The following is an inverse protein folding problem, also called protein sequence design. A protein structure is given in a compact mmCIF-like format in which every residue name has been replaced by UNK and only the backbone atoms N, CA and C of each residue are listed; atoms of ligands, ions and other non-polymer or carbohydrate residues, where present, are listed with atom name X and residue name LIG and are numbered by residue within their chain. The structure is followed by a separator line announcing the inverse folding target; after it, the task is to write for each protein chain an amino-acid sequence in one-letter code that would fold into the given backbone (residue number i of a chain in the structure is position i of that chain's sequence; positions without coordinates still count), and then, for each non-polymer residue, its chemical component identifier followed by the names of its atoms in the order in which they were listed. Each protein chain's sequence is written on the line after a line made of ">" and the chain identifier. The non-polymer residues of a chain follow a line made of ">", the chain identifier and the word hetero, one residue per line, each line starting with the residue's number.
data_IF_809478094848
#
_entry.id   IF_809478094848
#
_cell.length_a   1.000
_cell.length_b   1.000
_cell.length_c   1.000
_cell.angle_alpha   90.00
_cell.angle_beta   90.00
_cell.angle_gamma   90.00
#
_symmetry.space_group_name_H-M   'P 1'
#
loop_
_entity.id
_entity.type
_entity.pdbx_description
1 polymer ?
#
# COMPACT_ATOMS: atom_id res chain seq x y z
N UNK A 1 15.24 1.46 -3.90
CA UNK A 1 13.86 1.03 -3.34
C UNK A 1 13.44 2.29 -2.86
N UNK A 2 11.82 2.52 -2.59
CA UNK A 2 11.40 3.72 -2.35
C UNK A 2 10.60 3.78 -0.89
N UNK A 3 10.74 4.74 -0.73
CA UNK A 3 10.35 5.02 0.94
C UNK A 3 9.70 6.23 1.30
N UNK A 4 8.57 6.27 2.18
CA UNK A 4 8.19 7.74 2.34
C UNK A 4 8.06 8.39 3.74
N UNK A 5 8.27 7.15 4.73
CA UNK A 5 8.55 7.74 6.35
C UNK A 5 9.34 7.13 6.50
N UNK A 6 10.18 7.76 7.92
CA UNK A 6 11.74 7.35 8.55
C UNK A 6 11.72 6.31 9.11
N UNK A 7 10.41 5.61 10.11
CA UNK A 7 10.04 4.91 10.85
C UNK A 7 8.80 3.59 9.77
N UNK A 8 9.15 2.75 9.61
CA UNK A 8 8.34 1.30 9.48
C UNK A 8 8.18 -0.05 10.76
N UNK A 9 7.52 -0.64 11.04
CA UNK A 9 7.76 -1.35 12.17
C UNK A 9 8.70 -2.23 12.22
N UNK A 10 9.39 -2.66 10.82
CA UNK A 10 10.38 -3.56 10.86
C UNK A 10 11.82 -3.21 9.99
N UNK A 11 12.25 -2.02 9.83
CA UNK A 11 13.44 -1.16 9.21
C UNK A 11 13.29 -0.18 9.75
N UNK A 12 14.77 0.23 9.98
CA UNK A 12 15.57 1.53 9.98
C UNK A 12 16.45 2.02 9.05
N UNK A 13 16.07 3.36 8.83
CA UNK A 13 16.49 4.45 7.37
C UNK A 13 18.38 4.67 7.63
N UNK A 14 19.31 5.09 6.89
CA UNK A 14 20.52 5.13 7.66
C UNK A 14 20.93 6.47 6.36
N UNK A 15 21.01 7.80 6.78
CA UNK A 15 21.48 8.64 5.42
C UNK A 15 22.81 8.89 5.89
N UNK A 16 23.39 8.96 4.82
CA UNK A 16 24.89 9.44 4.39
C UNK A 16 24.55 10.30 3.40
N UNK A 17 25.58 11.32 3.04
CA UNK A 17 25.73 12.56 2.28
C UNK A 17 25.52 11.50 0.91
N UNK A 18 26.71 10.60 0.69
CA UNK A 18 26.20 10.25 -1.09
C UNK A 18 25.29 9.12 -0.91
N UNK A 19 24.68 8.39 0.03
CA UNK A 19 24.07 7.18 0.15
C UNK A 19 22.59 7.05 1.16
N UNK A 20 21.42 6.88 0.45
CA UNK A 20 20.19 6.21 1.90
C UNK A 20 20.27 4.91 1.59
N UNK A 21 20.34 4.05 3.07
CA UNK A 21 20.14 2.76 3.25
C UNK A 21 18.90 2.27 4.34
N UNK A 22 18.51 1.52 3.69
CA UNK A 22 17.73 -0.04 4.54
C UNK A 22 18.14 -0.72 4.87
N UNK A 23 18.40 -0.79 6.44
CA UNK A 23 18.07 -2.26 7.44
C UNK A 23 17.37 -2.92 7.73
N UNK A 24 17.08 -3.69 7.65
CA UNK A 24 15.71 -4.79 8.47
C UNK A 24 16.18 -4.86 10.28
N UNK A 25 15.01 -4.51 11.00
CA UNK A 25 15.51 -5.17 12.65
C UNK A 25 15.21 -6.53 12.25
N UNK A 26 14.73 -7.13 11.48
CA UNK A 26 14.22 -8.61 11.59
C UNK A 26 14.12 -9.01 10.32
N UNK A 27 14.00 -10.65 9.82
CA UNK A 27 14.06 -10.87 8.51
C UNK A 27 12.61 -10.22 8.26
N UNK A 28 12.70 -10.42 6.95
CA UNK A 28 11.34 -10.07 5.88
C UNK A 28 10.66 -11.40 6.25
N UNK A 29 9.04 -11.17 6.64
CA UNK A 29 8.26 -12.70 6.77
C UNK A 29 7.16 -12.23 6.01
N UNK A 30 6.51 -10.46 5.14
CA UNK A 30 5.23 -10.46 4.74
C UNK A 30 5.89 -9.50 3.57
N UNK A 31 5.76 -9.82 2.61
CA UNK A 31 5.40 -9.33 1.07
C UNK A 31 4.22 -9.16 0.42
N UNK A 32 4.03 -7.58 0.06
CA UNK A 32 2.56 -7.22 -0.86
C UNK A 32 3.49 -7.33 -2.02
N UNK A 33 2.92 -8.21 -2.70
CA UNK A 33 3.11 -7.80 -4.47
C UNK A 33 1.72 -6.89 -5.13
N UNK A 34 2.13 -6.02 -5.37
CA UNK A 34 1.21 -4.98 -6.17
C UNK A 34 1.77 -4.67 -8.16
N UNK A 35 0.57 -5.36 -8.83
CA UNK A 35 1.08 -5.13 -10.37
C UNK A 35 0.46 -4.41 -10.99
N UNK A 36 0.55 -4.27 -12.35
CA UNK A 36 -0.63 -3.54 -13.01
C UNK A 36 -1.04 -4.63 -13.82
N UNK A 37 -2.57 -4.09 -13.92
CA UNK A 37 -3.62 -5.17 -14.09
C UNK A 37 -3.67 -5.20 -15.51
N UNK A 38 -4.62 -6.63 -15.88
CA UNK A 38 -4.95 -6.89 -17.42
C UNK A 38 -3.96 -6.75 -18.53
N UNK A 39 -2.88 -7.12 -17.68
CA UNK A 39 -1.32 -7.42 -18.80
C UNK A 39 -0.45 -9.02 -18.93
N UNK A 40 -0.63 -9.48 -19.84
CA UNK A 40 -0.61 -11.06 -19.67
C UNK A 40 0.74 -11.36 -19.26
N UNK A 41 1.86 -10.31 -20.06
CA UNK A 41 3.32 -10.39 -19.85
C UNK A 41 3.75 -9.69 -18.13
N UNK A 42 2.70 -9.08 -17.71
CA UNK A 42 3.26 -8.67 -16.23
C UNK A 42 2.35 -10.06 -15.71
N UNK A 43 1.47 -10.71 -15.93
CA UNK A 43 1.00 -12.33 -14.78
C UNK A 43 1.79 -13.42 -15.21
N UNK A 44 2.93 -13.46 -16.57
CA UNK A 44 3.96 -14.35 -16.53
C UNK A 44 4.80 -13.92 -15.35
N UNK A 45 5.43 -12.75 -15.20
CA UNK A 45 6.24 -12.15 -14.61
C UNK A 45 6.25 -12.59 -13.38
N UNK A 46 4.56 -12.22 -12.94
CA UNK A 46 3.80 -12.43 -11.76
C UNK A 46 4.17 -13.55 -10.70
N UNK A 47 3.76 -15.12 -11.92
CA UNK A 47 3.95 -16.36 -11.65
C UNK A 47 4.94 -17.08 -11.35
N UNK A 48 6.64 -16.10 -12.07
CA UNK A 48 8.03 -16.38 -11.92
C UNK A 48 8.36 -16.30 -10.70
N UNK A 49 7.97 -15.09 -10.51
CA UNK A 49 8.10 -14.23 -9.06
C UNK A 49 7.43 -15.03 -8.01
N UNK A 50 6.73 -15.27 -8.14
CA UNK A 50 5.72 -16.13 -6.82
C UNK A 50 6.49 -17.30 -6.48
N UNK A 51 6.41 -18.07 -7.73
CA UNK A 51 7.49 -19.49 -7.77
C UNK A 51 8.24 -19.35 -7.25
N UNK A 52 9.36 -18.38 -7.60
CA UNK A 52 10.88 -18.70 -7.03
C UNK A 52 10.99 -18.03 -5.47
N UNK A 53 10.05 -16.67 -5.10
CA UNK A 53 10.34 -16.50 -3.82
C UNK A 53 10.28 -17.12 -2.50
N UNK A 54 8.76 -18.01 -3.08
CA UNK A 54 8.03 -19.24 -1.93
C UNK A 54 9.06 -20.42 -1.91
N UNK A 55 9.76 -20.65 -3.10
CA UNK A 55 10.70 -21.63 -3.41
C UNK A 55 11.87 -21.23 -1.96
N UNK A 56 12.28 -20.53 -2.07
CA UNK A 56 13.53 -19.48 -1.95
C UNK A 56 13.85 -19.05 -0.37
N UNK A 57 12.68 -18.71 0.25
CA UNK A 57 12.05 -17.99 1.78
C UNK A 57 11.06 -18.20 2.36
N UNK A 58 11.01 -17.51 3.35
CA UNK A 58 10.34 -18.25 4.45
C UNK A 58 9.73 -16.75 4.94
N UNK A 59 8.49 -17.03 3.86
CA UNK A 59 7.74 -15.61 4.15
C UNK A 59 5.80 -15.86 3.74
N UNK A 60 5.17 -15.16 3.98
CA UNK A 60 4.25 -14.75 3.36
C UNK A 60 3.55 -13.97 2.68
N UNK A 61 3.38 -13.95 1.11
CA UNK A 61 3.38 -13.40 -0.16
C UNK A 61 1.46 -12.88 0.12
N UNK A 62 1.40 -11.79 0.24
CA UNK A 62 -0.41 -10.96 -0.08
C UNK A 62 -0.12 -10.52 -1.27
N UNK A 63 -1.35 -10.71 -2.03
CA UNK A 63 -2.03 -10.44 -3.41
C UNK A 63 -3.42 -10.03 -3.25
N UNK A 64 -3.69 -9.35 -4.12
CA UNK A 64 -5.17 -8.80 -4.29
C UNK A 64 -5.92 -9.82 -4.49
N UNK A 65 -7.45 -10.41 -4.19
CA UNK A 65 -8.06 -11.25 -4.27
C UNK A 65 -8.40 -11.18 -5.68
N UNK A 66 -8.01 -10.48 -6.67
CA UNK A 66 -8.65 -10.69 -8.32
C UNK A 66 -7.41 -11.04 -8.87
N UNK A 67 -6.14 -10.82 -8.13
CA UNK A 67 -4.88 -11.14 -8.72
C UNK A 67 -4.86 -12.75 -8.41
N UNK A 68 -5.07 -12.91 -6.74
CA UNK A 68 -4.96 -14.64 -6.88
C UNK A 68 -5.60 -15.54 -7.56
N UNK A 69 -7.31 -14.95 -7.74
CA UNK A 69 -8.74 -15.56 -8.93
C UNK A 69 -7.48 -16.00 -10.22
N UNK A 70 -7.05 -14.84 -10.77
CA UNK A 70 -6.32 -14.41 -12.38
C UNK A 70 -5.15 -15.42 -12.00
N UNK A 71 -4.56 -15.80 -10.91
CA UNK A 71 -3.07 -16.77 -10.97
C UNK A 71 -4.30 -18.52 -10.71
N UNK A 72 -5.31 -18.15 -10.66
CA UNK A 72 -5.77 -19.96 -9.81
C UNK A 72 -6.31 -19.98 -10.82
N UNK A 73 -7.02 -19.14 -12.22
CA UNK A 73 -7.34 -19.82 -13.41
C UNK A 73 -6.78 -20.30 -14.66
N UNK A 74 -5.31 -20.57 -13.93
CA UNK A 74 -3.89 -21.12 -14.97
C UNK A 74 -4.17 -22.50 -14.52
N UNK A 75 -4.05 -23.60 -15.17
CA UNK A 75 -3.91 -24.87 -15.31
C UNK A 75 -2.66 -25.49 -14.55
N UNK A 76 -1.76 -24.70 -15.24
CA UNK A 76 -0.27 -25.30 -14.65
C UNK A 76 0.18 -24.07 -13.74
N UNK A 77 -0.22 -23.03 -12.95
CA UNK A 77 0.24 -23.04 -12.00
C UNK A 77 -0.86 -22.59 -10.78
N UNK A 78 -1.91 -23.09 -11.15
CA UNK A 78 -3.07 -23.80 -10.13
C UNK A 78 -2.78 -24.59 -8.93
N UNK A 79 -2.17 -25.72 -9.22
CA UNK A 79 -1.69 -26.37 -8.18
C UNK A 79 -0.47 -26.40 -7.51
N UNK A 80 0.18 -25.53 -8.00
CA UNK A 80 1.51 -24.72 -7.31
C UNK A 80 0.91 -23.75 -6.08
N UNK A 81 0.37 -22.79 -6.60
CA UNK A 81 -0.25 -21.75 -5.94
C UNK A 81 -1.17 -22.30 -4.68
N UNK A 82 -2.12 -23.02 -5.15
CA UNK A 82 -3.38 -23.46 -4.02
C UNK A 82 -2.58 -24.04 -2.96
N UNK A 83 -1.10 -24.74 -2.98
CA UNK A 83 -0.86 -25.85 -1.64
C UNK A 83 -0.49 -24.41 -0.72
N UNK A 84 0.54 -23.56 -1.37
CA UNK A 84 0.55 -22.09 -0.14
C UNK A 84 -0.73 -21.84 -0.12
N UNK A 85 -1.43 -21.32 -0.77
CA UNK A 85 -2.96 -20.77 -0.28
C UNK A 85 -3.51 -21.27 0.77
N UNK A 86 -3.59 -22.72 0.78
CA UNK A 86 -3.56 -23.24 2.10
C UNK A 86 -2.60 -23.92 3.23
N UNK A 87 -1.49 -23.67 3.23
CA UNK A 87 -0.67 -23.30 4.13
C UNK A 87 -1.07 -21.59 5.27
N UNK A 88 -1.93 -20.91 4.46
CA UNK A 88 -2.22 -19.50 4.75
C UNK A 88 -3.26 -19.50 5.22
N UNK A 89 -4.13 -20.52 5.12
CA UNK A 89 -5.55 -20.59 6.00
C UNK A 89 -5.36 -21.04 7.13
N UNK A 90 -4.58 -21.89 8.16
CA UNK A 90 -4.93 -22.32 8.70
C UNK A 90 -4.64 -21.29 10.46
N UNK A 91 -5.89 -21.00 10.24
CA UNK A 91 -6.55 -20.87 11.64
C UNK A 91 -7.47 -21.90 11.57
N UNK A 92 -7.38 -23.07 10.93
CA UNK A 92 -8.52 -24.21 11.35
C UNK A 92 -7.56 -25.23 10.99
N UNK A 93 -7.58 -26.04 12.26
CA UNK A 93 -6.87 -27.18 13.17
C UNK A 93 -5.66 -27.88 12.48
N UNK A 94 -4.58 -27.84 12.97
CA UNK A 94 -3.81 -29.18 13.26
C UNK A 94 -4.64 -30.45 13.47
N UNK A 95 -4.70 -31.13 12.04
CA UNK A 95 -5.44 -32.41 12.26
C UNK A 95 -4.33 -33.30 11.22
N UNK A 96 -3.28 -34.11 11.78
CA UNK A 96 -2.81 -35.10 11.77
C UNK A 96 -2.98 -35.23 9.87
N UNK A 97 -1.96 -35.38 9.10
CA UNK A 97 -1.94 -36.31 7.95
C UNK A 97 -0.15 -36.59 8.35
N UNK A 98 -0.36 -38.00 8.65
CA UNK A 98 0.90 -39.15 8.76
C UNK A 98 0.08 -39.85 7.44
N UNK A 99 0.34 -39.62 6.36
CA UNK A 99 -0.34 -41.09 5.23
C UNK A 99 1.02 -41.82 4.65
N UNK A 100 1.26 -42.74 5.31
CA UNK A 100 1.63 -43.38 4.16
C UNK A 100 1.39 -44.04 2.69
N UNK A 101 2.37 -43.81 1.99
CA UNK A 101 2.63 -43.83 0.49
C UNK A 101 3.51 -44.78 0.17
N UNK A 102 3.89 -46.24 0.23
CA UNK A 102 4.36 -47.22 -0.12
C UNK A 102 3.96 -47.54 -1.19
N UNK A 103 4.88 -47.30 -2.13
CA UNK A 103 5.34 -48.38 -3.37
C UNK A 103 4.94 -47.82 -4.76
N UNK A 104 5.35 -47.17 -5.68
CA UNK A 104 5.74 -47.91 -7.08
C UNK A 104 7.18 -46.74 -7.28
N UNK A 105 7.71 -47.60 -8.43
CA UNK A 105 8.87 -47.19 -9.00
C UNK A 105 8.68 -46.85 -10.53
N UNK A 106 9.35 -45.86 -10.87
CA UNK A 106 10.17 -45.88 -11.98
C UNK A 106 10.74 -44.28 -12.75
N UNK A 107 11.84 -43.53 -11.85
CA UNK A 107 13.09 -43.28 -12.51
C UNK A 107 12.40 -41.94 -13.89
N UNK A 108 12.28 -40.62 -13.68
CA UNK A 108 12.88 -39.65 -14.30
C UNK A 108 13.35 -38.54 -12.84
N UNK A 109 14.75 -38.66 -12.15
CA UNK A 109 14.99 -37.96 -11.80
C UNK A 109 15.71 -36.38 -12.32
N UNK A 110 13.92 -35.70 -12.28
CA UNK A 110 14.31 -34.19 -12.28
C UNK A 110 13.26 -33.79 -10.94
N UNK A 111 13.79 -33.05 -10.18
CA UNK A 111 14.05 -33.25 -8.94
C UNK A 111 12.74 -32.35 -8.67
N UNK A 112 11.24 -33.10 -8.35
CA UNK A 112 9.83 -33.17 -7.05
C UNK A 112 10.48 -32.04 -5.99
N UNK A 113 11.32 -30.85 -5.78
CA UNK A 113 11.59 -30.16 -5.04
C UNK A 113 10.24 -29.86 -3.80
N UNK A 114 10.65 -30.34 -2.43
CA UNK A 114 9.97 -30.66 -1.46
C UNK A 114 9.31 -29.22 -1.30
N UNK A 115 8.00 -29.24 -1.17
CA UNK A 115 7.43 -27.29 -1.11
C UNK A 115 8.38 -27.18 0.35
N UNK A 116 8.48 -25.25 0.06
CA UNK A 116 8.51 -25.01 1.24
C UNK A 116 7.26 -24.62 2.14
N UNK A 117 6.74 -25.20 3.28
CA UNK A 117 5.84 -25.24 3.87
C UNK A 117 5.93 -24.42 4.99
N UNK A 118 6.94 -23.72 4.93
CA UNK A 118 7.14 -21.83 5.72
C UNK A 118 6.56 -21.18 5.08
N UNK A 119 6.43 -21.17 3.62
CA UNK A 119 5.78 -19.76 3.23
C UNK A 119 4.34 -20.66 2.71
N UNK A 120 3.90 -19.32 2.80
CA UNK A 120 2.34 -18.84 2.69
C UNK A 120 2.00 -17.83 1.47
N UNK A 121 1.27 -18.05 1.01
CA UNK A 121 -0.15 -16.82 0.25
C UNK A 121 -1.48 -16.98 0.96
N UNK A 122 -1.68 -15.18 1.14
CA UNK A 122 -2.80 -14.93 1.63
C UNK A 122 -3.46 -13.68 0.69
N UNK A 123 -4.80 -13.73 1.04
CA UNK A 123 -5.38 -12.18 0.49
C UNK A 123 -4.94 -11.20 1.19
N UNK A 124 -4.59 -9.95 0.33
CA UNK A 124 -4.34 -8.87 1.10
C UNK A 124 -5.39 -8.15 1.29
N UNK A 125 -5.78 -7.84 2.26
CA UNK A 125 -6.78 -6.93 2.69
C UNK A 125 -6.49 -5.89 3.50
N UNK A 126 -6.99 -4.37 3.77
CA UNK A 126 -6.70 -3.53 4.05
C UNK A 126 -6.37 -3.09 5.53
N UNK A 127 -6.67 -4.49 6.47
CA UNK A 127 -6.78 -4.35 7.75
C UNK A 127 -4.89 -5.42 7.84
N UNK A 128 -4.39 -5.65 6.73
CA UNK A 128 -2.87 -6.28 6.81
C UNK A 128 -1.94 -5.06 6.92
N UNK A 129 -2.18 -3.68 6.07
CA UNK A 129 -1.48 -3.24 5.51
C UNK A 129 -0.05 -2.75 6.73
N UNK A 130 -0.83 -2.51 8.31
CA UNK A 130 0.56 -2.32 9.45
C UNK A 130 1.10 -3.93 9.57
N UNK A 131 1.06 -5.12 8.90
CA UNK A 131 2.13 -6.46 8.98
C UNK A 131 2.71 -6.10 7.62
N UNK A 132 2.85 -4.93 6.77
CA UNK A 132 3.73 -5.94 5.44
C UNK A 132 4.94 -5.12 6.06
N UNK A 133 6.05 -5.62 5.83
CA UNK A 133 7.59 -5.84 5.57
C UNK A 133 8.40 -4.72 4.18
N UNK A 134 7.32 -5.09 3.09
CA UNK A 134 8.21 -5.01 2.32
C UNK A 134 7.12 -5.12 1.02
N UNK A 135 7.11 -4.01 0.39
CA UNK A 135 6.48 -4.15 -0.98
C UNK A 135 6.94 -4.25 -2.50
N UNK A 136 6.48 -5.14 -3.25
CA UNK A 136 7.31 -5.43 -4.53
C UNK A 136 6.38 -4.96 -5.31
N UNK A 137 6.67 -4.21 -6.43
CA UNK A 137 6.40 -3.25 -7.41
C UNK A 137 6.53 -4.01 -8.87
N UNK A 138 5.50 -4.36 -9.48
CA UNK A 138 5.63 -5.03 -11.05
C UNK A 138 4.67 -4.49 -11.87
N UNK A 139 5.73 -3.38 -12.72
CA UNK A 139 4.42 -2.20 -13.74
C UNK A 139 5.24 -1.20 -13.93
N UNK A 140 4.67 -0.03 -13.82
CA UNK A 140 5.48 1.17 -14.63
C UNK A 140 5.08 2.04 -13.05
N UNK A 141 5.18 3.14 -14.10
CA UNK A 141 4.67 4.25 -12.58
C UNK A 141 4.02 4.94 -11.76
N UNK A 142 3.05 4.54 -12.84
CA UNK A 142 1.27 4.15 -12.22
C UNK A 142 1.45 2.98 -11.54
N UNK A 143 1.69 1.79 -10.94
CA UNK A 143 1.55 0.95 -10.50
C UNK A 143 2.30 1.62 -8.69
N UNK A 144 3.15 2.49 -8.88
CA UNK A 144 3.83 3.00 -7.74
C UNK A 144 2.47 4.41 -7.51
N UNK A 145 1.75 4.49 -7.93
CA UNK A 145 0.87 5.70 -7.70
C UNK A 145 -0.16 4.75 -7.03
N UNK A 146 -0.39 3.79 -7.80
CA UNK A 146 -1.38 2.92 -6.70
C UNK A 146 -1.05 2.33 -5.72
N UNK A 147 0.19 1.88 -5.20
CA UNK A 147 0.92 1.80 -3.92
C UNK A 147 0.73 2.89 -3.24
N UNK A 148 0.54 4.18 -3.81
CA UNK A 148 0.60 5.41 -2.68
C UNK A 148 -0.74 5.51 -2.28
N UNK A 149 -1.90 5.27 -3.13
CA UNK A 149 -2.86 5.58 -2.77
C UNK A 149 -3.77 3.95 -2.12
N UNK A 150 -2.83 2.76 -2.15
CA UNK A 150 -3.31 1.87 -1.25
C UNK A 150 -2.38 2.56 0.79
N UNK A 151 -1.41 3.10 0.63
CA UNK A 151 -1.31 3.47 2.05
C UNK A 151 -1.02 5.46 2.05
N UNK A 152 -2.46 5.31 2.28
CA UNK A 152 -2.29 6.23 3.01
C UNK A 152 -1.89 7.18 4.62
N UNK A 153 -1.00 6.40 4.73
CA UNK A 153 -0.27 6.95 5.96
C UNK A 153 1.56 5.88 5.99
N UNK A 154 1.94 5.22 6.74
CA UNK A 154 3.16 4.68 6.73
C UNK A 154 2.76 3.51 5.32
N UNK A 155 4.28 3.76 4.49
CA UNK A 155 4.55 3.23 3.59
C UNK A 155 5.45 2.15 3.43
N UNK A 156 5.38 0.68 3.50
CA UNK A 156 6.90 -0.16 3.85
C UNK A 156 8.26 -0.04 2.52
N UNK A 157 9.02 0.10 2.87
CA UNK A 157 10.06 -0.17 1.83
C UNK A 157 9.54 -0.34 0.61
N UNK A 158 9.67 -0.10 -0.59
CA UNK A 158 9.24 -0.41 -2.12
C UNK A 158 10.00 -0.74 -3.00
N UNK A 159 10.48 -2.34 -3.15
CA UNK A 159 11.20 -2.38 -4.67
C UNK A 159 10.31 -2.51 -5.66
N UNK A 160 10.70 -2.11 -7.03
CA UNK A 160 10.20 -1.73 -7.85
C UNK A 160 10.77 -2.24 -9.67
N UNK A 161 9.92 -3.17 -9.96
CA UNK A 161 10.38 -3.54 -11.16
C UNK A 161 9.51 -3.46 -12.42
N UNK A 162 10.21 -2.90 -13.84
CA UNK A 162 9.96 -2.18 -15.06
C UNK A 162 9.86 -3.63 -15.89
N UNK A 163 8.68 -4.13 -16.63
CA UNK A 163 8.39 -5.05 -17.42
C UNK A 163 8.47 -4.80 -18.68
N UNK A 164 8.57 -2.88 -19.27
CA UNK A 164 8.60 -2.39 -20.66
C UNK A 164 9.53 -1.49 -20.58
N UNK A 165 9.32 -0.42 -21.13
CA UNK A 165 10.05 0.76 -21.27
C UNK A 165 10.63 1.18 -19.70
N UNK A 166 11.91 1.75 -19.66
CA UNK A 166 12.55 3.00 -18.55
C UNK A 166 11.23 3.44 -18.11
N UNK A 167 10.95 3.28 -17.06
CA UNK A 167 9.90 4.47 -15.98
C UNK A 167 11.42 5.32 -15.63
N UNK A 168 10.74 6.33 -14.64
CA UNK A 168 11.41 6.99 -13.65
C UNK A 168 11.30 6.99 -12.25
N UNK A 169 10.18 6.25 -11.83
CA UNK A 169 10.09 5.50 -10.27
C UNK A 169 10.36 4.10 -10.56
N UNK A 170 10.48 3.44 -11.65
CA UNK A 170 10.93 1.65 -11.89
C UNK A 170 12.00 1.46 -11.81
N UNK A 171 13.71 1.15 -11.35
CA UNK A 171 14.44 1.41 -11.61
C UNK A 171 14.87 0.00 -12.43
N UNK A 172 14.31 -1.29 -11.87
CA UNK A 172 15.01 -2.52 -11.70
C UNK A 172 14.22 -2.80 -12.94
N UNK A 173 15.05 -3.41 -14.29
CA UNK A 173 14.68 -4.25 -14.83
C UNK A 173 13.95 -5.45 -14.09
N UNK A 174 12.84 -5.97 -14.73
CA UNK A 174 12.26 -7.64 -14.01
C UNK A 174 13.47 -8.88 -13.93
N UNK A 175 14.00 -8.81 -15.35
CA UNK A 175 15.29 -10.06 -15.70
C UNK A 175 16.16 -9.80 -14.38
N UNK A 176 16.23 -9.16 -13.44
CA UNK A 176 17.13 -8.70 -12.49
C UNK A 176 16.73 -9.40 -11.26
N UNK A 177 14.94 -9.62 -10.99
CA UNK A 177 14.64 -9.66 -9.77
C UNK A 177 15.24 -10.92 -8.87
N UNK A 178 15.69 -11.55 -9.01
CA UNK A 178 16.43 -12.91 -8.56
C UNK A 178 17.34 -12.28 -7.77
N UNK A 179 18.47 -11.40 -8.43
CA UNK A 179 19.31 -10.85 -7.86
C UNK A 179 18.92 -9.88 -6.73
N UNK A 180 18.05 -8.92 -7.43
CA UNK A 180 17.49 -7.57 -6.38
C UNK A 180 16.72 -8.35 -5.22
N UNK A 181 15.87 -8.96 -5.16
CA UNK A 181 15.02 -9.44 -4.14
C UNK A 181 15.95 -10.14 -2.70
N UNK A 182 17.26 -11.45 -3.41
CA UNK A 182 18.21 -11.63 -2.65
C UNK A 182 19.17 -10.40 -1.95
N UNK A 183 19.58 -9.49 -2.46
CA UNK A 183 20.32 -8.44 -1.92
C UNK A 183 19.24 -7.63 -0.54
N UNK A 184 17.65 -7.55 -0.85
CA UNK A 184 17.12 -7.08 -0.70
C UNK A 184 16.78 -7.93 1.12
N UNK A 185 16.44 -9.12 0.42
CA UNK A 185 16.18 -10.20 1.67
C UNK A 185 17.27 -10.67 2.42
N UNK A 186 17.88 -10.82 2.25
CA UNK A 186 20.01 -11.01 2.74
C UNK A 186 20.48 -10.11 3.66
N UNK A 187 19.91 -8.74 3.10
CA UNK A 187 21.24 -7.82 3.38
C UNK A 187 20.61 -6.09 3.45
N UNK A 188 21.58 -5.72 3.75
CA UNK A 188 20.86 -3.98 3.60
C UNK A 188 21.01 -3.79 2.11
N UNK A 189 20.31 -3.07 1.79
CA UNK A 189 19.81 -2.36 0.33
C UNK A 189 20.12 -0.65 0.06
N UNK A 190 19.90 -0.33 -1.16
CA UNK A 190 20.13 1.28 -1.27
C UNK A 190 18.57 1.81 -1.08
N UNK A 191 18.07 2.71 -0.85
CA UNK A 191 17.18 3.48 -0.93
C UNK A 191 17.08 5.12 -1.15
N UNK A 192 15.82 5.38 -1.81
CA UNK A 192 15.60 6.67 -2.07
C UNK A 192 14.46 6.85 -1.24
N UNK A 193 14.26 8.29 -0.61
CA UNK A 193 13.29 8.79 0.29
C UNK A 193 12.56 9.58 -1.10
N UNK A 194 11.56 9.37 -1.08
CA UNK A 194 10.22 10.14 -1.29
C UNK A 194 9.63 10.95 -0.78
N UNK A 195 9.41 12.11 -0.55
CA UNK A 195 8.55 13.09 -0.56
C UNK A 195 6.76 12.57 -0.72
N UNK A 196 5.77 12.81 0.31
CA UNK A 196 4.78 13.13 -0.67
C UNK A 196 4.25 14.28 0.12
N UNK A 197 2.90 14.75 -0.91
CA UNK A 197 2.29 15.97 -0.27
C UNK A 197 1.01 15.32 0.44
N UNK A 198 1.40 15.94 1.56
CA UNK A 198 -0.41 15.72 2.14
C UNK A 198 -1.44 17.03 2.02
N UNK A 199 -2.30 16.68 1.84
CA UNK A 199 -4.09 17.44 1.72
C UNK A 199 -4.87 17.44 2.62
N UNK A 200 -5.42 18.30 3.39
CA UNK A 200 -6.70 18.19 4.38
C UNK A 200 -7.62 18.70 3.29
N UNK A 201 -8.66 18.00 3.31
CA UNK A 201 -9.95 18.88 2.76
C UNK A 201 -11.00 19.16 3.98
N UNK A 202 -10.76 20.74 4.09
CA UNK A 202 -11.82 21.57 5.01
C UNK A 202 -13.47 21.71 4.10
N UNK A 203 -14.40 21.25 4.06
CA UNK A 203 -15.78 22.16 3.81
C UNK A 203 -16.48 22.72 4.85
N UNK A 204 -17.27 24.11 4.50
CA UNK A 204 -17.55 24.53 5.14
C UNK A 204 -19.48 24.02 5.05
N UNK A 205 -19.40 23.62 5.87
CA UNK A 205 -21.22 23.00 6.69
C UNK A 205 -21.71 24.66 6.34
N UNK A 206 -22.33 24.86 5.35
CA UNK A 206 -23.43 25.64 4.95
C UNK A 206 -24.66 25.62 5.88
N UNK A 207 -24.71 26.50 7.05
CA UNK A 207 -25.84 26.52 7.78
C UNK A 207 -27.23 27.04 7.05
N UNK A 208 -27.82 25.76 6.29
CA UNK A 208 -29.63 26.57 5.64
C UNK A 208 -29.98 27.53 6.90
N UNK A 209 -29.79 29.11 7.00
CA UNK A 209 -30.30 29.97 7.75
C UNK A 209 -31.85 30.21 7.03
N UNK A 210 -32.54 29.16 7.58
CA UNK A 210 -33.79 29.74 7.88
C UNK A 210 -34.50 29.19 8.98
N UNK A 211 -34.27 29.93 9.80
CA UNK A 211 -34.42 29.96 10.87
C UNK A 211 -34.71 31.78 11.57
N UNK A 212 -35.23 32.82 11.04
CA UNK A 212 -35.43 33.88 12.24
C UNK A 212 -35.59 33.45 13.29
N UNK A 213 -34.30 33.60 14.28
CA UNK A 213 -34.91 33.78 16.17
C UNK A 213 -33.53 34.46 16.51
N UNK A 214 -33.46 35.93 17.07
CA UNK A 214 -32.66 36.46 17.70
C UNK A 214 -32.15 35.56 18.81
N UNK A 215 -30.86 35.44 19.61
CA UNK A 215 -30.83 35.31 20.45
C UNK A 215 -29.23 35.90 21.12
N UNK A 216 -29.55 36.32 21.70
CA UNK A 216 -28.30 37.62 22.45
C UNK A 216 -27.16 36.78 23.04
N UNK A 217 -26.05 37.62 22.82
CA UNK A 217 -24.44 38.03 23.26
C UNK A 217 -24.37 37.46 24.73
N UNK A 218 -23.91 36.56 24.81
CA UNK A 218 -22.97 36.02 26.36
C UNK A 218 -21.77 35.97 26.22
N UNK A 219 -20.64 36.62 26.50
CA UNK A 219 -19.57 36.33 26.57
C UNK A 219 -19.21 35.14 27.77
N UNK A 220 -18.63 34.32 27.87
CA UNK A 220 -17.34 34.03 28.93
C UNK A 220 -16.76 32.54 28.86
N UNK A 221 -15.45 33.18 28.95
CA UNK A 221 -14.17 32.26 28.77
C UNK A 221 -14.10 31.07 29.74
N UNK A 222 -13.28 30.12 30.08
CA UNK A 222 -12.82 29.39 30.37
C UNK A 222 -12.13 27.73 30.21
N UNK A 223 -10.85 27.72 30.03
CA UNK A 223 -10.15 26.63 29.86
C UNK A 223 -10.21 25.39 30.10
N UNK A 224 -9.18 24.12 29.85
CA UNK A 224 -9.11 22.73 30.74
C UNK A 224 -9.17 21.57 29.45
N UNK A 225 -8.14 21.46 28.98
CA UNK A 225 -7.12 19.99 29.45
C UNK A 225 -7.32 18.91 29.83
N UNK A 226 -6.86 17.71 28.42
CA UNK A 226 -5.99 16.78 28.79
C UNK A 226 -6.79 15.35 28.58
N UNK A 227 -6.72 14.51 28.03
CA UNK A 227 -6.73 12.81 28.10
C UNK A 227 -7.09 11.88 27.40
N UNK A 228 -6.44 10.99 26.65
CA UNK A 228 -7.01 9.20 26.47
C UNK A 228 -7.92 8.44 26.93
N UNK A 229 -8.73 8.08 26.01
CA UNK A 229 -8.74 6.43 25.93
C UNK A 229 -9.51 5.78 24.98
N UNK A 230 -9.19 4.91 23.63
CA UNK A 230 -10.10 3.62 23.68
C UNK A 230 -10.81 3.00 22.34
N UNK A 231 -10.43 2.36 21.02
CA UNK A 231 -11.17 1.49 20.67
C UNK A 231 -12.28 2.55 19.40
N UNK A 232 -12.23 1.16 18.23
CA UNK A 232 -13.57 1.89 17.28
C UNK A 232 -13.85 0.01 17.51
N UNK A 233 -15.18 0.38 17.93
CA UNK A 233 -16.11 -0.94 17.60
C UNK A 233 -17.16 -0.40 16.13
N UNK A 234 -17.83 -1.47 15.31
CA UNK A 234 -18.22 -1.13 14.32
C UNK A 234 -19.60 -0.42 14.50
N UNK A 235 -20.58 0.08 13.09
CA UNK A 235 -21.47 0.62 13.25
C UNK A 235 -22.62 0.67 13.82
N UNK A 236 -23.76 1.77 13.64
CA UNK A 236 -24.85 2.26 13.38
C UNK A 236 -25.20 3.72 12.89
N UNK A 237 -26.17 3.94 12.18
CA UNK A 237 -26.65 5.20 11.96
C UNK A 237 -27.35 5.41 13.42
N UNK A 238 -27.29 6.82 13.64
CA UNK A 238 -28.45 7.50 14.30
C UNK A 238 -27.80 9.11 14.46
N UNK A 239 -29.13 9.71 13.68
CA UNK A 239 -28.93 11.29 14.00
C UNK A 239 -28.66 11.45 15.31
N UNK A 240 -27.46 12.42 15.84
CA UNK A 240 -27.76 12.88 16.95
C UNK A 240 -26.58 14.19 16.51
N UNK A 241 -27.39 15.67 17.01
CA UNK A 241 -26.66 17.22 16.71
C UNK A 241 -26.15 17.18 18.07
N UNK A 242 -24.46 17.83 17.94
CA UNK A 242 -24.00 18.36 19.37
C UNK A 242 -22.63 18.55 18.87
N UNK A 243 -22.05 19.38 19.31
CA UNK A 243 -20.34 19.87 18.71
C UNK A 243 -19.72 19.68 17.55
N UNK A 244 -19.84 21.14 17.02
CA UNK A 244 -18.70 21.99 15.69
C UNK A 244 -17.05 21.56 15.88
N UNK A 245 -16.82 20.55 15.68
CA UNK A 245 -15.38 20.46 15.40
C UNK A 245 -14.94 20.58 14.22
N UNK A 246 -14.01 21.63 14.10
CA UNK A 246 -13.28 22.12 12.79
C UNK A 246 -12.41 21.06 12.46
N UNK A 247 -12.88 19.64 12.57
CA UNK A 247 -11.81 18.29 12.22
C UNK A 247 -11.97 18.45 10.30
N UNK A 248 -10.30 18.34 10.26
CA UNK A 248 -10.73 17.54 8.50
C UNK A 248 -11.45 16.70 8.44
N UNK A 249 -12.33 17.31 6.84
CA UNK A 249 -12.94 15.87 6.31
C UNK A 249 -12.43 14.50 6.62
N UNK A 250 -11.08 14.45 5.98
CA UNK A 250 -10.13 14.18 5.34
C UNK A 250 -8.73 14.40 5.20
N UNK A 251 -7.71 12.99 5.43
CA UNK A 251 -6.37 13.77 5.07
C UNK A 251 -5.89 12.61 3.88
N UNK A 252 -5.25 13.03 3.03
CA UNK A 252 -4.22 12.68 2.14
C UNK A 252 -3.30 12.65 1.86
N UNK A 253 -2.68 11.32 0.95
CA UNK A 253 -1.15 11.47 0.84
C UNK A 253 -1.59 11.34 -0.95
N UNK A 254 -0.07 11.99 -1.81
CA UNK A 254 -0.24 12.16 -2.79
C UNK A 254 1.61 12.18 -2.95
N UNK A 255 2.02 11.00 -3.87
CA UNK A 255 3.37 11.28 -4.61
C UNK A 255 3.84 11.86 -5.29
N UNK A 256 2.87 12.24 -6.79
CA UNK A 256 2.96 13.03 -8.07
C UNK A 256 2.98 14.43 -7.49
N UNK A 257 1.78 14.80 -8.26
CA UNK A 257 1.18 15.97 -7.76
C UNK A 257 -0.62 16.34 -7.19
N UNK A 258 -1.01 17.33 -6.69
CA UNK A 258 -2.82 17.30 -6.30
C UNK A 258 -2.72 18.47 -7.35
N UNK A 259 -3.99 17.96 -8.14
CA UNK A 259 -4.88 18.91 -8.99
C UNK A 259 -6.21 19.41 -8.80
N UNK A 260 -6.59 20.25 -8.77
CA UNK A 260 -7.67 21.40 -8.42
C UNK A 260 -8.30 21.81 -9.93
N UNK A 261 -9.47 21.04 -10.16
CA UNK A 261 -9.86 21.46 -11.42
C UNK A 261 -11.60 22.18 -11.36
N UNK A 262 -12.33 22.42 -12.42
CA UNK A 262 -13.67 22.54 -12.13
C UNK A 262 -14.29 21.63 -13.02
N UNK A 263 -13.84 20.40 -12.90
CA UNK A 263 -14.40 19.12 -13.23
C UNK A 263 -15.39 19.39 -14.38
N UNK A 264 -16.94 18.95 -14.29
CA UNK A 264 -17.46 18.88 -15.31
C UNK A 264 -18.24 20.27 -15.33
N UNK A 265 -18.24 21.30 -14.51
CA UNK A 265 -18.71 22.30 -14.22
C UNK A 265 -18.33 23.29 -15.43
N UNK A 266 -19.60 24.18 -16.20
CA UNK A 266 -19.27 24.55 -17.74
C UNK A 266 -18.82 26.36 -17.39
N UNK A 267 -18.48 26.48 -15.95
CA UNK A 267 -18.02 27.70 -15.19
C UNK A 267 -16.81 27.60 -14.84
N UNK A 268 -16.20 28.19 -15.03
CA UNK A 268 -14.52 28.59 -14.51
C UNK A 268 -14.71 28.44 -12.84
N UNK A 269 -13.26 27.68 -12.69
CA UNK A 269 -13.17 27.61 -11.19
C UNK A 269 -12.20 28.49 -10.52
N UNK A 270 -13.16 29.53 -9.28
CA UNK A 270 -12.49 30.65 -8.83
C UNK A 270 -11.56 30.03 -7.66
N UNK A 271 -10.48 30.14 -7.56
CA UNK A 271 -9.42 29.61 -6.31
C UNK A 271 -8.85 30.42 -5.65
N UNK A 272 -8.76 30.92 -4.22
CA UNK A 272 -7.82 31.92 -3.81
C UNK A 272 -6.59 30.57 -3.51
N UNK A 273 -5.50 31.43 -3.47
CA UNK A 273 -4.27 30.58 -3.26
C UNK A 273 -3.69 31.48 -1.89
N UNK A 274 -4.04 30.62 -1.21
CA UNK A 274 -2.95 31.17 0.48
C UNK A 274 -1.63 30.24 0.81
N UNK A 275 -0.69 31.30 0.99
CA UNK A 275 0.68 30.52 1.30
C UNK A 275 1.03 30.85 2.49
N UNK A 276 1.22 30.10 3.58
CA UNK A 276 1.29 30.82 5.30
C UNK A 276 0.56 31.71 5.70
N UNK A 277 -0.85 31.05 5.08
CA UNK A 277 -2.26 31.97 6.03
C UNK A 277 -2.19 33.62 5.31
N UNK A 278 -1.52 33.61 4.04
CA UNK A 278 -1.40 34.75 3.30
C UNK A 278 -1.88 34.67 1.90
N UNK A 279 -2.89 35.62 1.43
CA UNK A 279 -3.05 35.94 0.35
C UNK A 279 -1.78 36.09 -0.89
N UNK A 280 -1.40 34.99 -1.78
CA UNK A 280 -1.22 35.43 -2.90
C UNK A 280 -1.49 35.59 -4.30
N UNK A 281 -2.53 34.92 -4.43
CA UNK A 281 -3.59 35.33 -6.23
C UNK A 281 -4.60 34.72 -5.90
N UNK A 282 -5.44 35.00 -6.69
CA UNK A 282 -6.71 34.52 -7.42
C UNK A 282 -6.59 33.58 -8.72
N UNK A 283 -7.29 32.65 -8.85
CA UNK A 283 -6.83 31.93 -10.18
C UNK A 283 -8.12 31.51 -10.50
N UNK A 284 -8.48 32.59 -12.13
CA UNK A 284 -9.78 31.65 -12.54
C UNK A 284 -9.26 31.31 -13.64
N UNK A 285 -9.59 29.87 -13.93
CA UNK A 285 -9.22 29.20 -14.77
C UNK A 285 -9.87 27.41 -14.30
N UNK A 286 -9.76 26.73 -15.82
CA UNK A 286 -9.95 25.03 -15.75
C UNK A 286 -9.32 24.36 -14.62
N UNK A 287 -7.86 24.38 -14.60
CA UNK A 287 -6.80 23.44 -14.30
C UNK A 287 -6.15 24.05 -13.38
N UNK A 288 -5.41 23.70 -12.11
CA UNK A 288 -4.23 23.61 -11.73
C UNK A 288 -3.13 22.52 -11.59
N UNK A 289 -1.83 22.56 -11.62
CA UNK A 289 -1.33 21.22 -11.46
C UNK A 289 -0.14 22.25 -10.59
N UNK A 290 0.06 21.49 -9.26
CA UNK A 290 1.42 22.57 -8.78
C UNK A 290 2.52 22.21 -8.98
N UNK A 291 3.53 23.45 -9.11
CA UNK A 291 4.65 23.79 -9.65
C UNK A 291 5.54 23.30 -8.69
#
# INVERSE_FOLDING_TARGET
>A
MMCDLISTHNCKFYFSDDQSRVKWKESIKSILVVHKFCDLNVIESLKSFVHYVLKKWDLTIYLESITLDELKNDDLFYPIIQQYVNLGNDEFKQATIEHDVSGLRENTAESCSKINTRSSVKIFDHTVRNKIDLIVCLGGDGTLLQIGSMFQGITPPVIAFRLGTLGFLTPFPFKMFRNQMKSVLEGSSYCVLRTRLCCQVIRSSVMNHNSNNNFDIQNTSTTSSCSSENQPQASNYSNDIGSRSSTPDTEYHFLNDLVIDRGLSPFICDLLIKVNGREVTTVEGDEQKNL
#
